data_IF_207585359002
#
_entry.id   IF_207585359002
#
_cell.length_a   1.000
_cell.length_b   1.000
_cell.length_c   1.000
_cell.angle_alpha   90.00
_cell.angle_beta   90.00
_cell.angle_gamma   90.00
#
_symmetry.space_group_name_H-M   'P 1'
#
loop_
_entity.id
_entity.type
_entity.pdbx_description
1 polymer ?
#
# COMPACT_ATOMS: atom_id res chain seq x y z
N UNK A 1 -30.08 -13.80 -41.75
CA UNK A 1 -28.29 -13.59 -41.39
C UNK A 1 -27.88 -14.44 -42.39
N UNK A 2 -27.31 -13.43 -43.30
CA UNK A 2 -26.12 -14.17 -44.71
C UNK A 2 -24.73 -14.33 -43.94
N UNK A 3 -24.71 -16.12 -44.72
CA UNK A 3 -23.56 -16.12 -44.35
C UNK A 3 -22.60 -15.21 -45.00
N UNK A 4 -22.06 -14.66 -44.21
CA UNK A 4 -21.48 -13.47 -44.46
C UNK A 4 -19.67 -14.05 -44.19
N UNK A 5 -18.98 -13.09 -45.89
CA UNK A 5 -17.60 -13.66 -45.88
C UNK A 5 -16.76 -13.67 -45.18
N UNK A 6 -16.22 -14.60 -44.16
CA UNK A 6 -15.59 -14.57 -43.53
C UNK A 6 -14.33 -14.34 -44.12
N UNK A 7 -13.51 -12.89 -43.91
CA UNK A 7 -12.08 -12.51 -44.95
C UNK A 7 -11.35 -13.25 -44.57
N UNK A 8 -10.33 -13.24 -45.70
CA UNK A 8 -9.04 -14.55 -45.93
C UNK A 8 -8.53 -14.39 -44.40
N UNK A 9 -8.19 -13.33 -44.05
CA UNK A 9 -6.97 -13.11 -42.56
C UNK A 9 -7.90 -13.82 -41.34
N UNK A 10 -8.99 -13.65 -41.62
CA UNK A 10 -9.83 -14.45 -40.34
C UNK A 10 -9.85 -15.98 -40.45
N UNK A 11 -9.75 -16.36 -41.53
CA UNK A 11 -9.75 -17.78 -41.82
C UNK A 11 -8.99 -18.53 -40.65
N UNK A 12 -9.47 -19.27 -39.91
CA UNK A 12 -8.70 -20.29 -39.07
C UNK A 12 -8.05 -21.16 -39.90
N UNK A 13 -6.56 -21.79 -39.10
CA UNK A 13 -5.93 -22.75 -40.07
C UNK A 13 -6.41 -24.18 -39.91
N UNK A 14 -5.95 -25.68 -40.61
CA UNK A 14 -6.65 -26.58 -40.25
C UNK A 14 -6.49 -26.91 -38.59
N UNK A 15 -7.47 -27.86 -37.69
CA UNK A 15 -6.76 -27.78 -36.60
C UNK A 15 -6.90 -27.18 -35.51
N UNK A 16 -7.03 -25.41 -35.55
CA UNK A 16 -8.02 -24.52 -34.85
C UNK A 16 -9.17 -24.27 -35.44
N UNK A 17 -10.44 -25.03 -34.10
CA UNK A 17 -11.88 -24.29 -34.12
C UNK A 17 -11.93 -22.80 -33.73
N UNK A 18 -12.76 -22.38 -34.00
CA UNK A 18 -13.37 -21.27 -32.82
C UNK A 18 -13.62 -21.40 -31.76
N UNK A 19 -14.48 -22.57 -31.18
CA UNK A 19 -14.27 -23.01 -29.97
C UNK A 19 -13.25 -23.31 -29.48
N UNK A 20 -11.99 -23.67 -29.92
CA UNK A 20 -10.69 -24.03 -29.09
C UNK A 20 -9.89 -22.35 -29.01
N UNK A 21 -10.02 -21.65 -29.62
CA UNK A 21 -9.79 -20.24 -29.25
C UNK A 21 -10.71 -19.60 -28.89
N UNK A 22 -11.90 -19.43 -28.54
CA UNK A 22 -12.53 -19.21 -27.31
C UNK A 22 -12.42 -19.16 -26.35
N UNK A 23 -12.03 -20.67 -25.82
CA UNK A 23 -11.54 -21.52 -24.98
C UNK A 23 -10.22 -20.61 -24.34
N UNK A 24 -9.37 -20.48 -25.06
CA UNK A 24 -8.14 -20.08 -25.11
C UNK A 24 -8.22 -18.87 -24.43
N UNK A 25 -8.62 -17.78 -25.08
CA UNK A 25 -9.40 -16.23 -25.07
C UNK A 25 -9.31 -16.75 -23.41
N UNK A 26 -10.84 -17.30 -23.19
CA UNK A 26 -11.27 -17.19 -21.93
C UNK A 26 -10.15 -17.54 -20.70
N UNK A 27 -9.37 -18.08 -21.14
CA UNK A 27 -8.22 -18.97 -20.05
C UNK A 27 -7.14 -17.97 -20.06
N UNK A 28 -6.77 -16.83 -21.30
CA UNK A 28 -5.55 -15.77 -21.12
C UNK A 28 -5.40 -14.99 -20.16
N UNK A 29 -5.91 -15.08 -19.07
CA UNK A 29 -5.96 -13.70 -18.46
C UNK A 29 -6.13 -12.62 -19.14
N UNK A 30 -6.40 -12.07 -20.12
CA UNK A 30 -7.07 -10.72 -20.75
C UNK A 30 -8.05 -10.61 -20.48
N UNK A 31 -9.16 -11.28 -20.42
CA UNK A 31 -10.25 -10.67 -20.28
C UNK A 31 -10.41 -10.20 -18.85
N UNK A 32 -9.74 -11.29 -17.94
CA UNK A 32 -10.05 -10.52 -16.25
C UNK A 32 -9.35 -8.88 -16.24
N UNK A 33 -8.19 -9.00 -16.87
CA UNK A 33 -7.36 -7.69 -17.21
C UNK A 33 -8.27 -6.64 -17.52
N UNK A 34 -8.76 -6.46 -18.51
CA UNK A 34 -10.04 -5.40 -19.58
C UNK A 34 -11.32 -5.20 -18.07
N UNK A 35 -11.88 -6.46 -17.55
CA UNK A 35 -12.49 -6.43 -16.46
C UNK A 35 -12.50 -5.31 -15.50
N UNK A 36 -10.86 -5.35 -15.17
CA UNK A 36 -10.70 -5.23 -13.76
C UNK A 36 -9.99 -3.46 -14.28
N UNK A 37 -9.89 -3.11 -15.31
CA UNK A 37 -9.22 -1.82 -15.77
C UNK A 37 -11.00 -1.06 -15.65
N UNK A 38 -12.07 -1.80 -16.44
CA UNK A 38 -13.20 -1.18 -16.54
C UNK A 38 -13.58 -0.80 -15.19
N UNK A 39 -13.72 -1.66 -14.30
CA UNK A 39 -14.24 -2.21 -12.71
C UNK A 39 -13.89 -0.81 -12.01
N UNK A 40 -12.30 -0.72 -12.06
CA UNK A 40 -11.20 0.42 -11.50
C UNK A 40 -11.69 1.84 -11.92
N UNK A 41 -12.17 2.00 -13.27
CA UNK A 41 -12.44 3.47 -13.61
C UNK A 41 -13.96 3.67 -13.42
N UNK A 42 -15.24 2.65 -13.66
CA UNK A 42 -16.35 2.62 -13.18
C UNK A 42 -16.44 3.06 -11.34
N UNK A 43 -15.78 2.40 -10.49
CA UNK A 43 -15.49 2.50 -8.93
C UNK A 43 -14.96 3.68 -8.33
N UNK A 44 -14.39 4.22 -9.68
CA UNK A 44 -13.62 5.52 -9.07
C UNK A 44 -14.61 7.23 -8.11
N UNK A 45 -14.47 7.81 -7.91
CA UNK A 45 -15.03 9.20 -7.44
C UNK A 45 -15.71 10.05 -8.72
N UNK A 46 -16.56 9.78 -8.82
CA UNK A 46 -17.58 10.27 -10.13
C UNK A 46 -17.16 12.21 -10.08
N UNK A 47 -16.44 12.12 -11.20
CA UNK A 47 -17.44 13.74 -11.23
C UNK A 47 -16.16 14.45 -11.77
N UNK A 48 -15.05 13.46 -12.30
CA UNK A 48 -13.63 14.03 -13.06
C UNK A 48 -12.73 12.94 -13.03
N UNK A 49 -13.60 12.02 -13.65
CA UNK A 49 -12.26 11.15 -13.94
C UNK A 49 -11.08 11.67 -15.17
N UNK A 50 -9.68 12.46 -14.28
CA UNK A 50 -8.96 12.18 -15.63
C UNK A 50 -7.63 11.88 -14.72
N UNK A 51 -7.79 10.32 -14.29
CA UNK A 51 -6.37 9.26 -14.04
C UNK A 51 -5.99 8.48 -15.31
N UNK A 52 -4.80 8.09 -15.33
CA UNK A 52 -4.57 7.45 -16.77
C UNK A 52 -4.52 6.06 -16.27
N UNK A 53 -5.48 5.00 -16.86
CA UNK A 53 -5.46 3.67 -17.12
C UNK A 53 -4.57 3.19 -18.01
N UNK A 54 -3.19 2.09 -17.67
CA UNK A 54 -2.65 1.65 -18.55
C UNK A 54 -2.28 0.33 -18.94
N UNK A 55 -2.88 -0.69 -19.39
CA UNK A 55 -3.33 -1.89 -19.44
C UNK A 55 -1.96 -2.34 -20.11
N UNK A 56 -1.29 -3.24 -19.30
CA UNK A 56 0.49 -3.49 -19.69
C UNK A 56 1.20 -2.67 -19.34
N UNK A 57 1.35 -2.20 -18.39
CA UNK A 57 2.10 -1.38 -17.84
C UNK A 57 3.86 -1.51 -17.77
N UNK A 58 4.39 -1.25 -19.05
CA UNK A 58 5.85 -1.75 -18.49
C UNK A 58 6.65 -0.80 -18.02
N UNK A 59 7.68 -1.40 -17.06
CA UNK A 59 8.13 -0.95 -15.96
C UNK A 59 9.89 -1.26 -15.72
N UNK A 60 10.94 -0.55 -15.60
CA UNK A 60 12.50 -1.47 -15.28
C UNK A 60 12.37 -1.79 -14.04
N UNK A 61 12.56 -3.56 -13.72
CA UNK A 61 13.06 -4.04 -12.26
C UNK A 61 14.67 -3.26 -11.83
N UNK A 62 14.59 -2.79 -11.10
CA UNK A 62 16.16 -2.12 -10.59
C UNK A 62 17.10 -3.14 -10.30
N UNK A 63 16.71 -4.25 -10.02
CA UNK A 63 17.67 -5.66 -9.18
C UNK A 63 18.16 -6.18 -10.71
N UNK A 64 17.33 -6.34 -11.93
CA UNK A 64 17.49 -7.24 -12.89
C UNK A 64 18.05 -6.28 -14.26
N UNK A 65 17.59 -5.17 -13.95
CA UNK A 65 17.58 -4.14 -15.40
C UNK A 65 16.67 -4.53 -16.10
N UNK A 66 15.88 -5.70 -15.84
CA UNK A 66 14.96 -6.56 -16.74
C UNK A 66 13.51 -5.61 -17.80
N UNK A 67 13.29 -5.24 -18.12
CA UNK A 67 11.78 -4.53 -18.80
C UNK A 67 10.62 -5.69 -18.33
N UNK A 68 9.79 -5.61 -17.43
CA UNK A 68 8.96 -6.15 -17.16
C UNK A 68 7.72 -5.33 -17.24
N UNK A 69 5.95 -6.12 -17.13
CA UNK A 69 4.99 -5.60 -17.28
C UNK A 69 4.15 -5.99 -16.33
N UNK A 70 3.23 -5.07 -15.80
CA UNK A 70 2.21 -4.92 -14.89
C UNK A 70 0.75 -5.56 -15.65
N UNK A 71 -0.33 -6.10 -15.31
CA UNK A 71 -1.98 -6.24 -15.85
C UNK A 71 -2.02 -4.34 -16.26
N UNK A 72 -2.46 -4.06 -14.76
CA UNK A 72 -3.24 -2.67 -14.73
C UNK A 72 -2.53 -1.78 -13.95
N UNK A 73 -1.44 -0.41 -14.37
CA UNK A 73 -1.64 0.54 -13.36
C UNK A 73 -2.63 2.13 -13.62
N UNK A 74 -3.04 2.08 -12.67
CA UNK A 74 -3.72 3.18 -12.60
C UNK A 74 -3.13 4.90 -11.75
N UNK A 75 -3.10 6.19 -12.23
CA UNK A 75 -2.80 7.22 -11.41
C UNK A 75 -3.75 7.98 -11.57
N UNK A 76 -4.00 8.01 -10.71
CA UNK A 76 -5.78 8.73 -9.94
C UNK A 76 -5.38 9.98 -9.13
N UNK A 77 -5.72 11.32 -9.96
CA UNK A 77 -5.54 12.28 -9.04
C UNK A 77 -6.48 12.39 -8.01
N UNK A 78 -5.96 12.46 -7.04
CA UNK A 78 -7.24 12.80 -5.37
C UNK A 78 -7.38 14.13 -6.20
N UNK A 79 -8.61 14.57 -5.93
CA UNK A 79 -9.14 15.89 -6.35
C UNK A 79 -9.42 16.69 -5.01
N UNK A 80 -9.14 17.87 -4.79
CA UNK A 80 -10.12 18.62 -3.24
C UNK A 80 -10.76 19.40 -4.24
N UNK A 81 -12.18 20.25 -3.76
CA UNK A 81 -13.18 21.11 -4.21
C UNK A 81 -12.49 22.87 -3.94
N UNK A 82 -11.69 22.97 -4.03
CA UNK A 82 -10.51 24.07 -3.65
C UNK A 82 -9.88 24.35 -4.46
N UNK A 83 -9.86 24.50 -5.91
CA UNK A 83 -8.68 24.98 -6.78
C UNK A 83 -8.68 26.79 -6.28
N UNK A 84 -8.32 27.09 -4.79
CA UNK A 84 -7.96 28.12 -4.28
C UNK A 84 -6.11 28.48 -4.78
N UNK A 85 -6.29 29.33 -5.93
CA UNK A 85 -5.36 29.61 -6.53
C UNK A 85 -4.57 30.93 -5.92
N UNK A 86 -3.07 30.11 -5.74
CA UNK A 86 -1.95 30.98 -4.93
C UNK A 86 -1.05 30.72 -4.11
N UNK A 87 -1.44 29.55 -3.30
CA UNK A 87 -0.32 29.24 -2.00
C UNK A 87 0.08 27.75 -2.92
N UNK A 88 1.35 26.92 -2.81
CA UNK A 88 1.84 25.63 -2.68
C UNK A 88 0.92 24.92 -2.18
N UNK A 89 -0.24 24.11 -3.44
CA UNK A 89 -1.32 23.06 -3.76
C UNK A 89 -0.31 21.85 -3.28
N UNK A 90 0.01 21.37 -2.40
CA UNK A 90 0.48 19.54 -2.20
C UNK A 90 -0.81 19.22 -3.06
N UNK A 91 -0.37 18.30 -4.15
CA UNK A 91 -1.42 17.63 -4.57
C UNK A 91 -1.51 16.14 -3.86
N UNK A 92 -2.22 15.75 -3.99
CA UNK A 92 -2.28 13.88 -3.33
C UNK A 92 -2.70 13.39 -4.81
N UNK A 93 -1.92 11.61 -4.91
CA UNK A 93 -2.81 10.93 -5.70
C UNK A 93 -2.57 9.74 -5.62
N UNK A 94 -3.60 8.69 -5.73
CA UNK A 94 -3.04 7.28 -5.68
C UNK A 94 -2.86 7.12 -7.20
N UNK A 95 -1.76 5.97 -6.86
CA UNK A 95 -1.22 5.01 -8.03
C UNK A 95 -1.61 3.65 -7.63
N UNK A 96 -2.39 2.88 -8.27
CA UNK A 96 -2.53 1.32 -8.52
C UNK A 96 -1.73 0.27 -8.82
N UNK A 97 -1.08 -0.46 -8.29
CA UNK A 97 -0.60 -1.34 -9.22
C UNK A 97 -1.15 -2.74 -9.21
N UNK A 98 -1.30 -3.67 -10.42
CA UNK A 98 -2.31 -4.82 -10.32
C UNK A 98 -2.10 -5.69 -11.06
N UNK A 99 -1.87 -6.27 -10.81
CA UNK A 99 -1.54 -8.13 -11.12
C UNK A 99 -3.14 -8.77 -11.18
N UNK A 100 -3.45 -9.44 -12.08
CA UNK A 100 -4.65 -10.22 -12.38
C UNK A 100 -4.33 -11.82 -12.82
N UNK A 101 -4.52 -13.01 -11.44
CA UNK A 101 -4.52 -14.21 -12.18
C UNK A 101 -5.51 -14.87 -12.03
N UNK A 102 -5.90 -15.57 -13.22
CA UNK A 102 -7.24 -16.59 -13.57
C UNK A 102 -6.61 -18.34 -13.34
N UNK A 103 -7.16 -18.67 -12.23
CA UNK A 103 -6.68 -20.67 -11.96
C UNK A 103 -8.54 -21.03 -11.45
N UNK A 104 -8.08 -22.23 -12.24
CA UNK A 104 -9.24 -23.40 -11.52
C UNK A 104 -8.58 -24.00 -10.77
N UNK A 105 -7.07 -23.70 -9.97
CA UNK A 105 -6.50 -24.25 -8.38
C UNK A 105 -6.69 -23.43 -7.67
N UNK A 106 -6.91 -23.59 -6.54
CA UNK A 106 -6.86 -22.87 -5.48
C UNK A 106 -6.09 -22.29 -4.72
N UNK A 107 -5.52 -20.91 -4.75
CA UNK A 107 -4.73 -20.11 -3.76
C UNK A 107 -4.95 -20.24 -2.12
N UNK A 108 -3.95 -20.73 -1.53
CA UNK A 108 -3.97 -20.97 0.43
C UNK A 108 -2.82 -19.71 1.05
N UNK A 109 -3.79 -19.13 1.65
CA UNK A 109 -3.06 -17.82 2.18
C UNK A 109 -2.84 -18.57 3.72
N UNK A 110 -1.88 -18.57 4.44
CA UNK A 110 -1.32 -18.91 5.51
C UNK A 110 -1.45 -17.30 6.58
N UNK A 111 -2.96 -17.66 7.74
CA UNK A 111 -3.31 -16.37 8.07
C UNK A 111 -2.68 -16.31 9.38
N UNK A 112 -2.45 -15.11 10.10
CA UNK A 112 -2.10 -14.30 11.39
C UNK A 112 -2.95 -14.07 11.92
N UNK A 113 -3.04 -14.24 13.49
CA UNK A 113 -3.91 -12.95 14.20
C UNK A 113 -3.09 -11.38 13.38
N UNK A 114 -2.48 -11.53 14.34
CA UNK A 114 -1.36 -9.96 14.00
C UNK A 114 -0.43 -9.85 12.98
N UNK A 115 -0.61 -8.92 12.11
CA UNK A 115 1.23 -8.47 11.62
C UNK A 115 1.93 -8.54 11.71
N UNK A 116 3.06 -9.30 11.21
CA UNK A 116 4.27 -9.18 11.56
C UNK A 116 5.35 -8.06 12.22
N UNK A 117 5.05 -6.87 11.88
CA UNK A 117 5.23 -5.44 13.23
C UNK A 117 4.32 -4.58 12.92
N UNK A 118 4.23 -3.84 14.10
CA UNK A 118 3.03 -2.73 14.63
C UNK A 118 3.25 -1.77 13.03
N UNK A 119 3.95 -1.65 12.25
CA UNK A 119 3.69 -0.84 10.76
C UNK A 119 2.76 -1.09 9.89
N UNK A 120 1.92 0.00 9.75
CA UNK A 120 0.74 -0.01 8.78
C UNK A 120 1.10 0.33 7.88
N UNK A 121 2.36 -0.10 6.98
CA UNK A 121 2.63 0.53 5.65
C UNK A 121 2.31 0.59 4.35
N UNK A 122 0.81 0.14 4.25
CA UNK A 122 -0.30 -0.29 3.14
C UNK A 122 -1.28 1.29 3.66
N UNK A 123 -1.42 1.97 1.79
CA UNK A 123 -0.82 1.79 0.87
C UNK A 123 0.52 2.51 1.78
N UNK A 124 1.56 2.14 0.61
CA UNK A 124 2.89 3.29 0.73
C UNK A 124 2.95 4.86 0.44
N UNK A 125 2.95 5.37 1.24
CA UNK A 125 3.25 6.73 1.40
C UNK A 125 4.49 7.40 0.81
N UNK A 126 4.64 8.51 -0.55
CA UNK A 126 5.68 8.87 -1.17
C UNK A 126 5.67 10.05 -1.55
N UNK A 127 6.65 10.79 -1.76
CA UNK A 127 6.40 11.97 -2.22
C UNK A 127 6.55 13.38 -1.10
N UNK A 128 6.88 12.65 0.11
CA UNK A 128 7.31 13.48 1.60
C UNK A 128 8.59 13.65 1.79
N UNK A 129 9.15 14.29 2.66
CA UNK A 129 10.62 14.28 2.80
C UNK A 129 11.08 12.62 3.17
N UNK A 130 10.68 12.13 4.03
CA UNK A 130 11.18 10.61 4.52
C UNK A 130 9.52 9.75 4.71
N UNK A 131 9.80 8.48 5.17
CA UNK A 131 8.78 7.66 5.69
C UNK A 131 8.64 8.58 6.88
N UNK A 132 9.36 8.83 7.64
CA UNK A 132 9.38 9.54 8.54
C UNK A 132 9.01 11.28 9.09
N UNK A 133 8.51 11.64 9.73
CA UNK A 133 7.92 13.51 10.49
C UNK A 133 8.56 13.57 11.28
N UNK A 134 9.78 14.20 11.56
CA UNK A 134 10.13 14.74 12.94
C UNK A 134 9.35 15.93 13.84
N UNK A 135 8.96 15.08 14.44
CA UNK A 135 7.60 15.85 15.74
C UNK A 135 8.47 16.50 16.75
N UNK A 136 7.72 17.77 17.16
CA UNK A 136 7.68 18.33 18.37
C UNK A 136 6.47 18.99 19.03
N UNK A 137 6.52 18.36 20.34
CA UNK A 137 5.36 18.46 21.16
C UNK A 137 5.00 20.41 21.05
N UNK A 138 4.23 20.53 20.92
CA UNK A 138 3.78 21.48 21.33
C UNK A 138 3.59 22.27 22.38
N UNK A 139 4.21 23.88 22.41
CA UNK A 139 3.98 24.65 23.45
C UNK A 139 3.05 24.70 24.63
N UNK A 140 3.79 24.84 25.71
CA UNK A 140 2.64 24.57 27.22
C UNK A 140 2.18 26.47 26.59
N UNK A 141 0.79 27.01 27.67
CA UNK A 141 0.43 27.90 27.77
C UNK A 141 1.25 29.32 28.26
N UNK A 142 2.58 28.94 28.87
CA UNK A 142 3.69 29.90 29.12
C UNK A 142 4.67 29.74 27.91
N UNK A 143 4.44 29.65 26.69
CA UNK A 143 5.39 29.66 25.59
C UNK A 143 6.86 28.67 25.82
N UNK A 144 6.79 28.39 27.17
CA UNK A 144 7.80 27.28 26.89
C UNK A 144 7.36 25.63 26.74
N UNK A 145 8.01 24.65 25.66
CA UNK A 145 8.16 23.97 25.48
C UNK A 145 9.35 22.99 25.26
N UNK A 146 9.21 21.52 25.01
CA UNK A 146 10.38 20.75 24.81
C UNK A 146 11.25 21.31 23.88
N UNK A 147 12.39 21.02 24.32
CA UNK A 147 13.56 20.74 23.21
C UNK A 147 13.80 19.91 22.42
N UNK A 148 13.25 18.89 23.07
CA UNK A 148 13.50 17.18 22.37
C UNK A 148 12.14 17.30 21.18
N UNK A 149 12.39 16.13 19.83
CA UNK A 149 11.84 15.57 19.12
C UNK A 149 11.64 14.18 18.94
N UNK A 150 10.91 13.63 18.60
CA UNK A 150 10.43 12.15 17.99
C UNK A 150 10.30 12.05 16.35
N UNK A 151 10.74 10.74 16.29
CA UNK A 151 10.35 10.70 14.76
C UNK A 151 8.53 9.27 14.87
N UNK A 152 7.94 10.16 14.08
CA UNK A 152 6.77 9.64 13.95
C UNK A 152 6.74 8.99 12.52
N UNK A 153 5.62 7.93 12.11
CA UNK A 153 5.44 7.39 10.43
C UNK A 153 4.97 8.41 9.88
N UNK A 154 5.03 8.76 8.33
CA UNK A 154 3.55 9.35 8.11
C UNK A 154 2.36 8.77 8.01
N UNK A 155 2.29 7.64 8.46
CA UNK A 155 0.72 6.85 8.27
C UNK A 155 0.16 7.13 10.10
N UNK A 156 1.29 7.20 10.79
CA UNK A 156 0.72 7.66 12.46
C UNK A 156 0.14 9.20 12.25
N UNK A 157 1.15 10.00 11.66
CA UNK A 157 1.06 11.50 11.72
C UNK A 157 -0.25 11.49 10.67
N UNK A 158 -0.98 11.27 9.94
CA UNK A 158 -1.99 11.54 8.82
C UNK A 158 -3.56 10.47 9.74
N UNK A 159 -2.98 9.67 10.99
CA UNK A 159 -3.65 9.21 11.89
C UNK A 159 -4.45 8.28 10.54
N UNK A 160 -3.86 7.19 10.05
CA UNK A 160 -4.09 6.21 8.51
C UNK A 160 -5.04 5.15 9.16
N UNK A 161 -4.77 4.85 10.54
CA UNK A 161 -5.53 3.59 11.31
C UNK A 161 -7.02 3.65 11.46
N UNK A 162 -7.28 5.14 11.23
CA UNK A 162 -8.98 5.50 11.45
C UNK A 162 -9.61 5.08 10.19
N UNK A 163 -9.01 4.59 9.11
CA UNK A 163 -9.71 3.95 8.42
C UNK A 163 -9.48 2.75 8.07
N UNK A 164 -10.40 2.00 6.95
CA UNK A 164 -10.76 0.76 7.27
C UNK A 164 -9.76 -0.02 6.33
N UNK A 165 -9.02 0.95 5.09
CA UNK A 165 -8.18 0.29 3.94
C UNK A 165 -6.84 0.44 4.74
N UNK A 166 -6.63 0.89 5.99
CA UNK A 166 -4.95 1.09 6.72
C UNK A 166 -4.70 -0.08 7.45
N UNK A 167 -5.73 -0.21 8.54
CA UNK A 167 -5.69 -0.89 10.14
C UNK A 167 -6.08 -1.80 10.09
N UNK A 168 -7.81 -2.20 9.20
CA UNK A 168 -8.16 -3.32 9.84
C UNK A 168 -8.76 -4.42 8.29
N UNK A 169 -7.29 -4.66 7.57
CA UNK A 169 -8.08 -5.85 6.71
C UNK A 169 -8.20 -7.28 7.17
N UNK A 170 -9.77 -7.50 6.72
CA UNK A 170 -10.23 -8.95 7.80
C UNK A 170 -9.41 -10.11 8.03
N UNK A 171 -8.13 -9.89 7.28
CA UNK A 171 -7.41 -11.23 7.30
C UNK A 171 -5.92 -10.56 6.54
N UNK A 172 -5.02 -11.10 7.75
CA UNK A 172 -3.59 -11.28 7.09
C UNK A 172 -2.99 -12.30 7.00
N UNK A 173 -2.41 -12.07 5.72
CA UNK A 173 -1.19 -13.70 5.72
C UNK A 173 0.28 -13.08 5.14
N UNK A 174 1.29 -14.19 5.92
CA UNK A 174 2.63 -14.03 6.11
C UNK A 174 3.31 -15.06 4.67
N UNK A 175 2.38 -15.60 4.24
CA UNK A 175 2.79 -16.44 3.34
C UNK A 175 1.46 -16.93 2.17
N UNK A 176 1.92 -17.23 1.26
CA UNK A 176 0.97 -17.28 0.20
C UNK A 176 1.72 -18.74 -0.91
N UNK A 177 0.07 -19.85 -1.19
CA UNK A 177 1.29 -20.94 -1.99
C UNK A 177 -0.11 -21.17 -3.29
N UNK A 178 0.22 -21.28 -4.22
CA UNK A 178 -0.54 -21.54 -5.27
C UNK A 178 -0.84 -23.50 -5.28
N UNK A 179 -2.28 -23.92 -5.10
CA UNK A 179 -2.11 -25.42 -5.66
C UNK A 179 -1.44 -26.00 -6.95
N UNK A 180 -1.24 -27.04 -6.75
CA UNK A 180 -0.65 -27.65 -8.60
C UNK A 180 -1.03 -29.18 -8.46
N UNK A 181 -0.95 -29.35 -9.46
CA UNK A 181 -1.30 -31.21 -9.65
C UNK A 181 0.14 -31.71 -10.27
N UNK A 182 0.46 -32.71 -9.55
CA UNK A 182 1.69 -33.49 -10.08
C UNK A 182 1.49 -34.43 -11.26
N UNK A 183 2.45 -34.70 -12.16
CA UNK A 183 2.36 -36.09 -12.40
C UNK A 183 1.69 -37.52 -11.59
N UNK A 184 0.67 -37.44 -11.89
CA UNK A 184 -0.12 -38.32 -10.88
C UNK A 184 -1.18 -38.00 -10.14
N UNK A 185 -1.78 -36.29 -10.99
CA UNK A 185 -2.93 -36.23 -10.29
C UNK A 185 -2.54 -35.63 -8.51
N UNK A 186 -1.73 -35.99 -7.47
CA UNK A 186 -2.00 -35.40 -6.45
C UNK A 186 -1.98 -34.17 -6.30
N UNK A 187 -2.32 -33.30 -5.66
CA UNK A 187 -2.58 -31.91 -5.44
C UNK A 187 -0.94 -31.96 -4.31
N UNK A 188 0.07 -30.56 -4.78
CA UNK A 188 0.98 -30.14 -3.96
C UNK A 188 0.48 -28.49 -3.99
N UNK A 189 1.21 -27.79 -2.92
CA UNK A 189 0.95 -26.32 -2.74
C UNK A 189 2.50 -25.85 -3.27
N UNK A 190 2.57 -25.13 -3.90
CA UNK A 190 4.03 -23.87 -4.41
C UNK A 190 4.31 -22.53 -3.79
N UNK A 191 5.29 -22.40 -3.18
CA UNK A 191 4.74 -20.71 -3.17
C UNK A 191 6.09 -20.23 -4.01
N UNK A 192 6.73 -20.79 -4.48
CA UNK A 192 7.23 -20.07 -5.83
C UNK A 192 6.68 -19.52 -6.69
N UNK A 193 5.67 -19.82 -7.83
CA UNK A 193 4.48 -19.72 -8.44
C UNK A 193 4.01 -18.65 -8.07
N UNK A 194 3.39 -18.93 -7.04
CA UNK A 194 2.62 -17.58 -6.14
C UNK A 194 3.50 -16.08 -6.06
N UNK A 195 4.48 -16.46 -5.71
CA UNK A 195 5.92 -15.66 -5.21
C UNK A 195 6.25 -15.28 -6.86
N UNK A 196 6.82 -15.49 -7.91
CA UNK A 196 6.65 -15.12 -9.17
C UNK A 196 5.86 -14.99 -9.65
N UNK A 197 4.87 -15.08 -9.59
CA UNK A 197 3.69 -14.32 -10.66
C UNK A 197 2.53 -13.33 -9.80
N UNK A 198 2.86 -13.01 -8.94
CA UNK A 198 1.84 -11.67 -7.94
C UNK A 198 3.26 -11.09 -7.19
N UNK A 199 3.43 -11.70 -6.01
CA UNK A 199 4.53 -11.03 -5.15
C UNK A 199 5.34 -10.23 -5.53
N UNK A 200 6.38 -10.79 -6.62
CA UNK A 200 7.80 -10.05 -7.31
C UNK A 200 7.48 -8.90 -8.23
N UNK A 201 6.41 -9.00 -9.14
CA UNK A 201 5.99 -8.32 -9.89
C UNK A 201 5.37 -6.73 -9.63
N UNK A 202 4.43 -7.41 -8.65
CA UNK A 202 3.81 -6.15 -7.45
C UNK A 202 4.80 -5.12 -6.82
N UNK A 203 5.59 -5.91 -5.93
CA UNK A 203 6.60 -5.02 -5.23
C UNK A 203 7.97 -4.31 -6.11
N UNK A 204 8.29 -5.08 -7.00
CA UNK A 204 8.97 -4.74 -7.93
C UNK A 204 8.51 -3.32 -8.59
N UNK A 205 7.48 -3.26 -9.29
CA UNK A 205 6.53 -2.07 -9.91
C UNK A 205 6.59 -1.24 -8.63
N UNK A 206 6.41 -1.74 -7.32
CA UNK A 206 6.11 -0.12 -6.57
C UNK A 206 7.60 0.54 -6.25
N UNK A 207 8.67 -0.61 -6.48
CA UNK A 207 9.62 -0.20 -5.61
C UNK A 207 10.38 0.79 -7.38
N UNK A 208 9.87 0.74 -8.51
CA UNK A 208 10.09 1.03 -9.66
C UNK A 208 9.28 2.58 -9.47
N UNK A 209 8.06 2.43 -9.19
CA UNK A 209 7.29 3.66 -9.12
C UNK A 209 7.48 5.08 -8.06
N UNK A 210 8.01 4.24 -6.99
CA UNK A 210 8.68 5.16 -6.01
C UNK A 210 9.86 5.73 -6.33
N UNK A 211 10.86 4.86 -7.14
CA UNK A 211 11.78 5.45 -7.21
C UNK A 211 12.12 6.23 -8.40
N UNK A 212 11.12 6.68 -9.19
CA UNK A 212 10.65 7.69 -10.62
C UNK A 212 10.31 8.84 -9.68
N UNK A 213 9.27 8.58 -8.50
CA UNK A 213 9.19 9.96 -8.04
C UNK A 213 9.85 10.81 -7.02
N UNK A 214 10.78 9.95 -6.72
CA UNK A 214 12.14 10.37 -5.79
C UNK A 214 13.05 11.74 -6.87
N UNK A 215 12.95 11.80 -8.37
CA UNK A 215 14.00 11.98 -8.61
C UNK A 215 14.47 13.48 -8.99
N UNK A 216 13.42 14.31 -9.07
CA UNK A 216 13.18 15.42 -9.81
C UNK A 216 13.28 16.75 -9.17
N UNK A 217 11.91 17.02 -8.08
CA UNK A 217 12.00 18.12 -7.12
C UNK A 217 10.95 17.55 -6.28
N UNK A 218 11.55 17.12 -4.28
CA UNK A 218 10.42 16.75 -3.99
C UNK A 218 9.28 17.63 -3.49
N UNK A 219 9.67 19.11 -3.35
CA UNK A 219 8.93 20.28 -3.06
C UNK A 219 7.46 20.24 -4.13
N UNK A 220 7.62 20.17 -5.02
CA UNK A 220 6.53 20.20 -6.32
C UNK A 220 5.99 18.93 -6.83
N UNK A 221 6.98 17.18 -5.86
CA UNK A 221 6.13 16.46 -6.67
C UNK A 221 4.83 16.21 -5.94
N UNK A 222 3.73 15.09 -6.07
CA UNK A 222 2.94 14.93 -5.33
C UNK A 222 2.86 14.17 -4.48
N UNK A 223 2.23 14.58 -3.38
CA UNK A 223 2.16 12.84 -2.39
C UNK A 223 1.65 12.09 -3.31
N UNK A 224 2.28 10.63 -2.83
CA UNK A 224 1.76 9.47 -3.45
C UNK A 224 1.46 8.25 -2.26
N UNK A 225 -0.18 8.01 -2.86
CA UNK A 225 -0.83 6.86 -1.68
C UNK A 225 -0.29 5.53 -2.85
N UNK A 226 1.01 4.41 -2.72
CA UNK A 226 0.87 3.57 -3.80
C UNK A 226 -0.02 2.08 -3.16
N UNK A 227 -1.01 1.93 -3.66
CA UNK A 227 -1.60 0.70 -3.04
C UNK A 227 -1.19 -0.75 -4.27
N UNK A 228 -0.13 -1.43 -3.98
CA UNK A 228 -0.12 -2.49 -4.73
C UNK A 228 -1.37 -3.73 -4.19
N UNK A 229 -1.89 -4.16 -5.58
CA UNK A 229 -2.97 -5.40 -4.88
C UNK A 229 -3.31 -6.36 -6.23
N UNK A 230 -3.19 -7.53 -6.21
CA UNK A 230 -3.37 -9.11 -7.22
C UNK A 230 -4.92 -8.82 -7.19
N UNK A 231 -5.45 -9.12 -8.26
CA UNK A 231 -6.82 -9.90 -8.76
C UNK A 231 -7.16 -10.84 -9.16
N UNK A 232 -7.50 -11.83 -8.22
CA UNK A 232 -7.43 -13.16 -8.61
C UNK A 232 -8.94 -13.89 -8.69
N UNK A 233 -9.19 -14.10 -9.78
CA UNK A 233 -10.22 -15.27 -10.84
C UNK A 233 -9.77 -16.22 -10.14
N UNK A 234 -9.69 -17.05 -8.68
CA UNK A 234 -9.79 -18.17 -8.67
C UNK A 234 -9.85 -19.07 -7.33
N UNK A 235 -10.15 -19.64 -6.76
CA UNK A 235 -10.55 -19.96 -5.14
C UNK A 235 -9.45 -19.56 -4.02
N UNK A 236 -10.05 -18.40 -3.27
CA UNK A 236 -9.10 -17.97 -2.24
C UNK A 236 -9.28 -18.31 -1.04
N UNK A 237 -8.18 -19.54 -0.93
CA UNK A 237 -8.46 -20.07 1.23
C UNK A 237 -7.42 -19.47 1.75
N UNK A 238 -8.51 -19.10 2.81
CA UNK A 238 -7.22 -19.08 4.47
C UNK A 238 -7.16 -20.31 4.97
N UNK A 239 -5.72 -20.53 5.58
CA UNK A 239 -5.55 -21.20 7.03
C UNK A 239 -5.15 -20.97 7.86
N UNK A 240 -5.92 -21.04 9.07
CA UNK A 240 -5.51 -20.86 10.31
C UNK A 240 -5.64 -22.23 11.49
N UNK A 241 -4.58 -22.15 11.70
CA UNK A 241 -4.54 -23.35 13.09
C UNK A 241 -5.38 -23.00 14.26
N UNK A 242 -6.37 -23.93 14.75
CA UNK A 242 -7.68 -23.43 15.60
C UNK A 242 -7.49 -24.96 16.42
N UNK A 243 -7.09 -24.94 17.76
CA UNK A 243 -7.20 -26.34 18.65
C UNK A 243 -6.22 -27.25 18.24
N UNK A 244 -5.41 -26.80 17.52
CA UNK A 244 -4.31 -27.99 16.64
C UNK A 244 -4.67 -28.33 15.42
N UNK A 245 -5.83 -27.61 14.87
CA UNK A 245 -6.02 -27.98 13.54
C UNK A 245 -5.92 -27.23 12.51
N UNK A 246 -5.74 -27.38 11.30
CA UNK A 246 -6.38 -26.45 10.19
C UNK A 246 -7.64 -26.28 10.20
N UNK A 247 -8.15 -25.12 9.94
CA UNK A 247 -9.12 -24.61 9.47
C UNK A 247 -9.77 -23.85 8.33
N UNK A 248 -10.23 -24.13 7.17
CA UNK A 248 -10.31 -23.13 5.93
C UNK A 248 -11.24 -22.67 5.96
N UNK A 249 -10.78 -21.36 5.68
CA UNK A 249 -11.82 -20.03 5.68
C UNK A 249 -11.80 -19.89 3.70
N UNK A 250 -12.78 -19.19 3.29
CA UNK A 250 -13.14 -18.66 2.15
C UNK A 250 -12.61 -17.05 2.38
N UNK A 251 -11.63 -16.36 1.61
CA UNK A 251 -11.14 -15.17 1.68
C UNK A 251 -11.63 -14.04 0.62
N UNK A 252 -12.47 -12.55 0.67
CA UNK A 252 -12.76 -12.28 -0.08
C UNK A 252 -11.49 -11.43 -0.38
N UNK A 253 -10.93 -10.76 0.40
CA UNK A 253 -9.26 -10.15 0.31
C UNK A 253 -8.75 -10.41 1.48
N UNK A 254 -7.48 -10.22 1.25
CA UNK A 254 -6.41 -10.15 2.71
C UNK A 254 -5.10 -9.69 1.90
N UNK A 255 -4.74 -9.15 3.24
CA UNK A 255 -2.99 -8.33 3.21
C UNK A 255 -1.81 -9.34 3.33
N UNK A 256 -1.41 -9.23 2.41
CA UNK A 256 -0.20 -10.19 2.32
C UNK A 256 0.72 -8.90 3.00
N UNK A 257 1.61 -9.84 3.54
CA UNK A 257 3.06 -9.32 4.14
C UNK A 257 4.29 -10.16 3.46
N UNK A 258 5.02 -9.21 2.88
CA UNK A 258 6.45 -10.04 2.47
C UNK A 258 7.79 -9.63 3.51
N UNK A 259 8.11 -10.28 3.98
CA UNK A 259 9.82 -9.95 4.62
C UNK A 259 10.97 -9.83 3.53
N UNK A 260 11.38 -8.51 3.18
CA UNK A 260 12.33 -8.44 2.72
C UNK A 260 13.58 -7.56 3.38
N UNK A 261 15.10 -8.54 2.94
CA UNK A 261 16.04 -8.16 3.74
C UNK A 261 16.53 -7.15 3.17
N UNK A 262 16.76 -6.11 3.74
CA UNK A 262 16.87 -4.60 4.33
C UNK A 262 18.50 -4.83 4.94
N UNK A 263 19.73 -4.57 3.75
CA UNK A 263 21.13 -4.60 3.88
C UNK A 263 21.17 -2.97 4.36
N UNK A 264 20.52 -2.32 5.80
CA UNK A 264 21.44 -1.01 5.97
C UNK A 264 22.62 -1.71 7.10
N UNK A 265 23.90 -1.31 6.55
CA UNK A 265 24.96 -1.21 7.83
C UNK A 265 25.00 -0.44 8.90
N UNK A 266 24.39 0.56 8.74
CA UNK A 266 24.45 1.25 9.65
C UNK A 266 22.99 1.30 10.74
N UNK A 267 22.06 0.82 10.50
CA UNK A 267 20.96 0.10 11.64
C UNK A 267 21.86 -0.76 12.54
N UNK A 268 22.47 -0.89 13.55
CA UNK A 268 22.98 -1.69 14.95
C UNK A 268 22.12 -2.74 14.94
N UNK A 269 22.33 -4.08 15.02
CA UNK A 269 22.43 -5.06 15.95
C UNK A 269 20.98 -5.79 15.60
N UNK A 270 19.78 -5.60 14.49
CA UNK A 270 18.96 -6.57 13.83
C UNK A 270 19.20 -7.43 12.69
N UNK A 271 19.22 -8.40 12.11
CA UNK A 271 18.45 -8.73 10.87
C UNK A 271 17.17 -7.29 10.55
N UNK A 272 17.32 -7.24 10.02
CA UNK A 272 16.69 -5.75 10.10
C UNK A 272 15.81 -6.06 8.56
N UNK A 273 14.91 -6.47 9.02
CA UNK A 273 14.04 -7.21 7.46
C UNK A 273 13.44 -5.78 7.37
N UNK A 274 12.77 -5.69 5.96
CA UNK A 274 11.45 -4.26 6.02
C UNK A 274 10.28 -5.53 5.50
N UNK A 275 8.99 -5.06 6.34
CA UNK A 275 7.70 -5.85 5.72
C UNK A 275 7.49 -4.61 4.69
N UNK A 276 6.94 -5.50 3.87
CA UNK A 276 5.98 -4.63 2.80
C UNK A 276 4.74 -5.34 2.54
N UNK A 277 3.63 -4.60 1.78
CA UNK A 277 2.65 -5.21 2.06
C UNK A 277 2.00 -5.10 0.58
N UNK A 278 1.04 -5.71 0.26
CA UNK A 278 0.20 -5.99 -0.90
C UNK A 278 -1.17 -6.68 -0.29
N UNK A 279 -2.24 -6.34 -1.18
CA UNK A 279 -3.75 -6.64 -0.96
C UNK A 279 -4.11 -7.82 -2.34
N UNK A 280 -4.46 -8.89 -1.64
CA UNK A 280 -4.98 -10.05 -3.00
C UNK A 280 -6.56 -10.18 -2.53
N UNK A 281 -7.25 -9.98 -3.81
CA UNK A 281 -8.58 -9.24 -4.03
C UNK A 281 -9.28 -10.51 -4.53
N UNK A 282 -10.25 -11.28 -4.55
CA UNK A 282 -11.28 -12.15 -5.48
C UNK A 282 -11.57 -11.05 -5.98
N UNK A 283 -11.98 -11.90 -7.74
CA UNK A 283 -12.64 -10.76 -8.49
C UNK A 283 -13.95 -10.31 -8.38
N UNK A 284 -14.67 -11.85 -8.05
CA UNK A 284 -16.07 -10.88 -7.40
C UNK A 284 -16.20 -9.92 -5.61
N UNK A 285 -14.88 -9.54 -5.40
CA UNK A 285 -14.76 -8.45 -4.66
C UNK A 285 -14.46 -7.75 -4.63
N UNK A 286 -14.17 -7.53 -5.86
CA UNK A 286 -13.15 -6.11 -6.59
C UNK A 286 -13.85 -4.87 -6.08
N UNK A 287 -15.10 -4.54 -6.36
CA UNK A 287 -16.22 -3.06 -6.47
C UNK A 287 -16.08 -2.97 -5.35
N UNK A 288 -16.40 -4.12 -4.00
CA UNK A 288 -16.34 -3.66 -2.39
C UNK A 288 -14.87 -3.10 -2.27
N UNK A 289 -14.15 -3.68 -2.72
CA UNK A 289 -12.43 -3.91 -2.36
C UNK A 289 -12.05 -1.72 -2.94
N UNK A 290 -12.78 -1.58 -3.88
CA UNK A 290 -12.33 -0.35 -4.58
C UNK A 290 -13.05 0.62 -3.58
N UNK A 291 -14.01 0.33 -3.20
CA UNK A 291 -14.94 1.15 -2.51
C UNK A 291 -14.40 1.85 -1.05
N UNK A 292 -14.04 0.54 -0.33
CA UNK A 292 -12.76 0.63 0.61
C UNK A 292 -12.13 1.54 0.12
N UNK A 293 -11.03 0.98 -0.50
CA UNK A 293 -9.68 1.56 -0.56
C UNK A 293 -9.76 3.23 -1.46
N UNK A 294 -11.08 3.51 -1.75
CA UNK A 294 -11.21 4.89 -2.48
C UNK A 294 -11.61 5.66 -1.55
N UNK A 295 -12.57 5.43 -0.62
CA UNK A 295 -12.93 6.05 0.45
C UNK A 295 -11.59 6.70 1.87
N UNK A 296 -10.93 5.42 2.15
CA UNK A 296 -9.93 5.49 2.55
C UNK A 296 -8.64 6.56 2.17
N UNK A 297 -8.38 6.30 1.10
CA UNK A 297 -7.08 6.67 0.41
C UNK A 297 -7.65 8.36 0.27
N UNK A 298 -8.74 8.32 -0.01
CA UNK A 298 -9.57 10.09 -0.48
C UNK A 298 -9.04 10.67 1.13
N UNK A 299 -9.84 10.12 2.21
CA UNK A 299 -10.07 10.75 3.51
C UNK A 299 -8.10 10.80 4.22
N UNK A 300 -6.79 10.09 4.23
CA UNK A 300 -6.12 10.13 4.16
C UNK A 300 -5.29 11.21 3.28
N UNK A 301 -5.27 11.72 1.64
CA UNK A 301 -5.12 12.40 0.87
C UNK A 301 -6.10 13.60 1.50
N UNK A 302 -6.71 13.95 1.63
CA UNK A 302 -7.29 14.75 2.48
C UNK A 302 -6.31 15.53 3.44
N UNK A 303 -6.24 14.88 5.10
CA UNK A 303 -5.25 15.36 5.88
C UNK A 303 -3.81 15.58 5.17
N UNK A 304 -3.32 14.56 4.39
CA UNK A 304 -2.58 14.93 3.31
C UNK A 304 -1.92 15.93 2.72
N UNK A 305 -3.08 16.61 2.41
CA UNK A 305 -3.21 18.00 1.51
C UNK A 305 -3.15 18.94 2.77
N UNK A 306 -3.93 18.86 4.05
CA UNK A 306 -3.76 19.79 5.04
C UNK A 306 -2.52 19.99 5.95
N UNK A 307 -1.13 18.62 6.12
CA UNK A 307 -0.06 18.62 6.47
C UNK A 307 0.79 18.71 5.49
N UNK A 308 0.58 19.26 4.31
CA UNK A 308 1.31 19.07 2.75
C UNK A 308 2.99 19.51 3.04
N UNK A 309 2.83 21.00 3.64
CA UNK A 309 4.06 21.71 3.90
C UNK A 309 4.60 20.92 4.73
N UNK A 310 4.66 20.38 5.94
CA UNK A 310 4.96 19.29 7.09
C UNK A 310 5.65 18.30 6.61
N UNK A 311 4.71 17.64 5.61
CA UNK A 311 5.17 16.49 5.36
C UNK A 311 6.26 16.62 3.94
N UNK A 312 6.43 17.97 3.43
CA UNK A 312 7.03 18.16 2.35
C UNK A 312 8.76 18.54 3.24
N UNK A 313 8.55 19.21 4.51
CA UNK A 313 9.71 19.96 4.81
C UNK A 313 9.82 18.46 5.89
N UNK A 314 9.43 17.42 6.31
CA UNK A 314 9.99 16.58 6.94
C UNK A 314 9.85 16.91 8.30
N UNK A 315 9.02 17.95 9.30
CA UNK A 315 9.35 18.60 10.73
C UNK A 315 7.95 19.09 10.35
N UNK A 316 7.39 18.58 12.09
CA UNK A 316 5.98 19.35 12.29
C UNK A 316 6.01 19.54 13.87
N UNK A 317 4.52 20.28 14.06
CA UNK A 317 4.60 20.71 15.90
C UNK A 317 3.39 19.61 15.75
N UNK A 318 2.55 18.68 16.96
CA UNK A 318 1.69 17.79 17.08
C UNK A 318 1.44 18.59 18.33
N UNK A 319 -0.11 18.77 18.63
CA UNK A 319 -0.91 18.97 19.94
C UNK A 319 -1.18 17.86 20.33
N UNK A 320 -0.95 17.91 22.01
CA UNK A 320 -1.04 16.91 23.07
C UNK A 320 -3.10 16.39 22.86
N UNK A 321 -3.42 16.67 21.72
CA UNK A 321 -5.46 16.00 22.00
C UNK A 321 -5.54 15.08 21.85
N UNK A 322 -7.00 14.67 22.00
CA UNK A 322 -7.36 13.06 21.92
C UNK A 322 -7.21 13.07 20.31
N UNK A 323 -7.62 13.77 19.69
CA UNK A 323 -8.26 13.44 17.97
C UNK A 323 -7.27 13.89 17.02
N UNK A 324 -7.33 13.56 16.00
CA UNK A 324 -6.28 13.86 14.83
C UNK A 324 -6.62 15.20 14.53
N UNK A 325 -4.83 15.75 14.70
CA UNK A 325 -4.88 17.71 14.56
C UNK A 325 -3.95 17.55 13.54
N UNK A 326 -4.49 18.56 12.84
CA UNK A 326 -3.53 18.82 11.76
C UNK A 326 -2.08 19.40 12.08
N UNK A 327 -0.97 18.71 11.26
CA UNK A 327 0.29 19.40 12.08
C UNK A 327 0.56 20.69 11.41
N UNK A 328 1.34 21.13 12.56
CA UNK A 328 1.72 22.81 12.28
C UNK A 328 3.11 22.69 11.93
N UNK A 329 3.64 23.85 11.51
CA UNK A 329 4.40 24.20 11.30
C UNK A 329 5.96 24.32 12.19
N UNK A 330 6.78 23.86 12.39
CA UNK A 330 7.88 24.00 13.35
C UNK A 330 8.35 25.95 13.55
N UNK A 331 8.13 26.18 14.43
CA UNK A 331 8.53 27.75 14.66
C UNK A 331 9.99 27.52 14.10
N UNK A 332 10.25 29.39 14.15
CA UNK A 332 11.85 29.61 13.89
C UNK A 332 12.93 29.30 14.61
N UNK A 333 12.70 29.76 16.01
CA UNK A 333 13.27 29.79 17.02
C UNK A 333 13.53 27.97 17.73
N UNK A 334 12.83 27.05 17.34
CA UNK A 334 12.94 25.96 17.54
C UNK A 334 14.38 25.58 16.35
N UNK A 335 13.98 25.88 15.28
CA UNK A 335 14.42 24.79 14.02
C UNK A 335 15.99 24.72 14.19
N UNK A 336 16.69 25.60 15.53
CA UNK A 336 18.05 25.15 15.89
C UNK A 336 18.09 23.60 16.21
N UNK A 337 16.56 23.11 17.50
CA UNK A 337 16.82 21.87 17.60
C UNK A 337 16.96 21.01 16.56
N UNK A 338 16.50 21.00 15.37
CA UNK A 338 16.87 20.06 14.04
C UNK A 338 18.58 19.16 13.84
N UNK A 339 19.40 20.10 14.92
CA UNK A 339 20.30 19.69 14.68
C UNK A 339 20.74 18.26 15.90
N UNK A 340 19.50 18.32 16.78
CA UNK A 340 19.84 17.65 17.67
C UNK A 340 19.32 16.05 17.01
N UNK A 341 19.77 14.66 17.85
CA UNK A 341 19.09 13.62 17.59
C UNK A 341 17.60 13.64 18.06
N UNK A 342 16.64 12.84 17.27
CA UNK A 342 15.44 12.86 18.01
C UNK A 342 15.85 11.52 19.29
N UNK A 343 14.68 11.85 20.24
CA UNK A 343 14.68 11.08 21.49
C UNK A 343 14.00 9.81 21.53
N UNK A 344 13.74 9.77 20.01
CA UNK A 344 13.19 8.19 19.66
C UNK A 344 12.10 8.05 18.98
N UNK A 345 11.38 7.10 18.78
CA UNK A 345 10.19 6.74 17.68
C UNK A 345 9.00 6.26 18.31
N UNK A 346 7.98 7.39 18.16
CA UNK A 346 6.61 7.11 18.73
C UNK A 346 5.71 6.64 17.30
N UNK A 347 4.91 5.37 18.05
CA UNK A 347 4.24 4.88 17.15
C UNK A 347 2.67 4.66 17.39
N UNK A 348 1.76 4.25 16.82
CA UNK A 348 0.67 3.69 17.56
C UNK A 348 0.65 2.72 17.69
N UNK A 349 -0.01 2.06 18.90
CA UNK A 349 0.00 0.55 19.11
C UNK A 349 -1.45 -0.19 18.58
N UNK A 350 -1.23 -1.47 18.35
CA UNK A 350 -2.35 -2.52 17.57
C UNK A 350 -3.36 -2.08 18.20
N UNK A 351 -3.97 -1.81 19.55
CA UNK A 351 -4.89 -1.79 20.33
C UNK A 351 -5.46 -0.04 19.51
N UNK A 352 -4.82 0.81 19.23
CA UNK A 352 -5.25 1.59 18.77
C UNK A 352 -5.82 2.86 19.56
N UNK A 353 -5.76 3.15 20.83
CA UNK A 353 -5.83 3.66 21.79
C UNK A 353 -4.35 4.24 22.84
N UNK A 354 -2.96 3.38 22.82
CA UNK A 354 -2.35 3.73 23.05
C UNK A 354 -1.02 4.49 22.16
N UNK A 355 -0.20 5.32 22.63
CA UNK A 355 1.42 5.51 21.91
C UNK A 355 2.32 4.39 22.43
N UNK A 356 3.29 3.36 21.32
CA UNK A 356 4.21 3.33 22.45
C UNK A 356 5.43 4.19 21.96
N UNK A 357 6.60 3.88 22.45
CA UNK A 357 7.75 4.87 22.48
C UNK A 357 9.01 3.09 22.18
N UNK A 358 9.81 3.78 21.32
CA UNK A 358 11.04 3.17 21.16
C UNK A 358 11.79 4.28 21.55
N UNK A 359 12.71 4.08 22.75
CA UNK A 359 13.42 4.22 23.14
C UNK A 359 15.00 4.74 22.61
N UNK A 360 15.64 5.81 21.58
CA UNK A 360 16.47 6.08 21.03
C UNK A 360 17.80 6.38 22.05
N UNK A 361 17.61 7.38 22.82
CA UNK A 361 18.22 7.76 24.22
C UNK A 361 17.83 7.52 25.79
N UNK A 362 18.92 7.47 26.76
CA UNK A 362 18.84 7.28 27.90
C UNK A 362 17.68 8.25 28.63
N UNK A 363 16.39 8.24 28.91
CA UNK A 363 15.48 9.30 29.70
C UNK A 363 15.75 9.24 31.06
N UNK A 364 15.25 9.99 32.04
CA UNK A 364 14.91 9.62 33.18
C UNK A 364 13.47 9.06 33.33
N UNK A 365 12.60 8.03 34.26
CA UNK A 365 11.93 7.64 33.99
C UNK A 365 10.71 8.45 34.14
N UNK A 366 10.65 9.58 34.93
CA UNK A 366 10.24 11.03 35.08
C UNK A 366 9.48 11.35 33.92
N UNK A 367 10.52 11.74 32.58
CA UNK A 367 10.62 12.42 31.30
C UNK A 367 9.08 11.64 30.93
N UNK A 368 9.35 10.35 30.55
CA UNK A 368 8.39 9.55 29.95
C UNK A 368 7.06 9.24 30.61
N UNK A 369 6.42 10.03 31.73
CA UNK A 369 5.11 9.96 32.76
C UNK A 369 4.90 11.18 32.33
N UNK A 370 5.49 12.40 31.72
CA UNK A 370 5.38 13.67 31.35
C UNK A 370 4.52 13.66 30.32
N UNK A 371 4.75 12.73 29.09
CA UNK A 371 4.29 12.73 28.09
C UNK A 371 3.18 12.15 27.98
N UNK A 372 1.58 12.37 28.45
CA UNK A 372 0.77 12.25 29.10
C UNK A 372 -0.20 12.05 27.72
N UNK A 373 -0.13 11.13 26.73
CA UNK A 373 -0.92 11.30 25.07
C UNK A 373 -1.84 9.90 25.34
N UNK A 374 -3.17 10.67 25.64
CA UNK A 374 -3.76 9.41 25.02
C UNK A 374 -4.18 10.41 23.50
N UNK A 375 -4.16 9.54 22.53
CA UNK A 375 -4.10 9.89 20.97
C UNK A 375 -5.28 9.44 20.61
#
# INVERSE_FOLDING_TARGET
MHADKTPQYAKLKAGVTGKDLLEAVVRSGYPLQATVAETLKEAAPKGRWRGEIQEEWAYVDRDSGQVRALDVFADIPLSHSAEKEGEFQTRAKLNTLIECKQSELPYVFFLRHDPPQDSTAFPEIVGTAGPDVRVFPSLGSDGTGPDFSYLMSVHDALACHEFEIFDNPPFHAISLTKAARHRGGKLELTGEDAYRSLTLPLLKAADHLIGVSDSRDRKSNPIRFIAPFAVLDAPMIGTVRHEGRNVFLALPWVRMSYLEPFNDREAWNQASSRVRYFDVVHASCLEKYLHVLFDGIQKAADRAMECGPQLKEGVAVIDNGEEYSPLKSLEEDRRQYLDWEPAGRIFRQSDGHALGFLEGAEFGEEDILTIGWNL
#
